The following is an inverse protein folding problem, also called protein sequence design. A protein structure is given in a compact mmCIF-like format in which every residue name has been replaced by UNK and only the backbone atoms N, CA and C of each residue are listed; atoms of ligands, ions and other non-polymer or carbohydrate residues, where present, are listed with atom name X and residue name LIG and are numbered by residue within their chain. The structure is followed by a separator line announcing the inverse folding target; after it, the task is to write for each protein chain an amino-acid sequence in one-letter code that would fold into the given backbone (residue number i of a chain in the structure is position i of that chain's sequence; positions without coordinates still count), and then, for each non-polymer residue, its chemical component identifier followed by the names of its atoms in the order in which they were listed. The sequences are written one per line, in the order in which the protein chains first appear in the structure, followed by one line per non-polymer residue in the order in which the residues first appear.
data_IF_059726827597
#
_entry.id   IF_059726827597
#
_cell.length_a   1.000
_cell.length_b   1.000
_cell.length_c   1.000
_cell.angle_alpha   90.00
_cell.angle_beta   90.00
_cell.angle_gamma   90.00
#
_symmetry.space_group_name_H-M   'P 1'
#
loop_
_entity.id
_entity.type
_entity.pdbx_description
1 polymer ?
#
# COMPACT_ATOMS: atom_id res chain seq x y z
N UNK A 1 15.45 5.79 -16.20
CA UNK A 1 15.09 6.80 -15.07
C UNK A 1 14.99 6.34 -13.90
N UNK A 2 14.79 7.08 -11.98
CA UNK A 2 15.13 6.37 -10.83
C UNK A 2 13.75 6.35 -10.51
N UNK A 3 13.32 5.68 -9.78
CA UNK A 3 12.26 5.10 -9.14
C UNK A 3 12.42 4.73 -7.84
N UNK A 4 11.88 5.63 -6.95
CA UNK A 4 11.44 4.96 -5.50
C UNK A 4 10.50 4.18 -5.47
N UNK A 5 10.51 2.64 -5.14
CA UNK A 5 9.02 2.03 -4.94
C UNK A 5 9.03 1.60 -3.43
N UNK A 6 7.83 1.95 -2.48
CA UNK A 6 7.66 1.84 -1.69
C UNK A 6 6.64 0.56 -1.52
N UNK A 7 6.83 0.08 -0.03
CA UNK A 7 6.18 -1.24 -0.13
C UNK A 7 6.34 -0.89 1.59
N UNK A 8 5.30 -1.03 2.67
CA UNK A 8 5.40 -1.22 3.81
C UNK A 8 6.01 -2.23 4.67
N UNK A 9 5.31 -3.36 4.22
CA UNK A 9 5.51 -4.68 4.90
C UNK A 9 6.18 -5.74 3.73
N UNK A 10 7.64 -6.23 3.53
CA UNK A 10 7.63 -7.16 2.85
C UNK A 10 7.88 -8.27 3.62
N UNK A 11 6.70 -8.94 4.43
CA UNK A 11 7.06 -10.66 5.27
C UNK A 11 6.73 -11.67 4.93
N UNK A 12 6.05 -11.89 3.86
CA UNK A 12 5.22 -12.87 2.87
C UNK A 12 5.65 -13.65 1.78
N UNK A 13 5.06 -14.29 1.30
CA UNK A 13 5.36 -15.03 0.50
C UNK A 13 3.61 -14.41 -0.63
N UNK A 14 3.26 -13.45 -0.73
CA UNK A 14 2.07 -12.76 -1.27
C UNK A 14 1.76 -12.77 -2.67
N UNK A 15 1.07 -12.28 -2.93
CA UNK A 15 0.37 -11.47 -4.21
C UNK A 15 1.12 -10.09 -4.92
N UNK A 16 1.08 -9.00 -3.66
CA UNK A 16 1.87 -8.00 -3.52
C UNK A 16 3.50 -7.98 -3.48
N UNK A 17 4.16 -8.85 -3.17
CA UNK A 17 5.88 -9.23 -2.97
C UNK A 17 5.54 -9.80 -4.88
N UNK A 18 5.09 -10.48 -5.03
CA UNK A 18 5.09 -10.87 -6.22
C UNK A 18 5.44 -10.01 -7.78
N UNK A 19 4.27 -9.31 -7.26
CA UNK A 19 4.22 -7.74 -8.12
C UNK A 19 5.45 -7.06 -8.30
N UNK A 20 5.94 -6.58 -6.83
CA UNK A 20 7.16 -6.04 -6.79
C UNK A 20 8.07 -7.08 -7.60
N UNK A 21 8.65 -8.14 -7.90
CA UNK A 21 9.06 -8.58 -8.33
C UNK A 21 9.36 -8.38 -9.66
N UNK A 22 8.37 -9.41 -10.19
CA UNK A 22 7.63 -8.89 -11.67
C UNK A 22 7.98 -7.73 -12.26
N UNK A 23 7.37 -6.20 -11.30
CA UNK A 23 7.85 -5.20 -11.82
C UNK A 23 9.34 -4.68 -11.88
N UNK A 24 9.77 -4.80 -10.91
CA UNK A 24 11.34 -4.68 -11.28
C UNK A 24 11.85 -5.58 -11.97
N UNK A 25 11.96 -7.14 -12.83
CA UNK A 25 12.97 -7.48 -13.41
C UNK A 25 12.26 -7.32 -14.72
N UNK A 26 10.69 -7.16 -15.12
CA UNK A 26 10.36 -6.88 -16.76
C UNK A 26 10.45 -5.17 -16.69
N UNK A 27 10.62 -4.74 -16.30
CA UNK A 27 11.16 -2.74 -16.34
C UNK A 27 12.29 -2.56 -16.70
N UNK A 28 12.75 -1.56 -17.30
CA UNK A 28 13.80 -1.48 -18.15
C UNK A 28 14.16 0.45 -17.08
N UNK A 29 13.63 0.05 -16.09
CA UNK A 29 13.54 1.05 -15.36
C UNK A 29 14.91 0.80 -13.80
N UNK A 30 15.18 2.04 -13.27
CA UNK A 30 16.24 1.15 -12.08
C UNK A 30 15.18 1.85 -10.46
N UNK A 31 14.84 0.92 -10.19
CA UNK A 31 13.91 0.68 -8.68
C UNK A 31 14.97 0.49 -7.74
N UNK A 32 14.51 1.41 -6.88
CA UNK A 32 14.71 1.19 -5.22
C UNK A 32 13.69 1.26 -4.15
N UNK A 33 13.58 -0.18 -3.79
CA UNK A 33 12.82 -0.86 -3.01
C UNK A 33 12.74 -0.48 -1.60
N UNK A 34 12.05 0.91 -1.13
CA UNK A 34 11.85 1.12 0.15
C UNK A 34 10.63 0.71 1.22
N UNK A 35 10.97 -0.40 1.92
CA UNK A 35 10.32 -0.91 3.14
C UNK A 35 10.62 -0.57 4.67
N UNK A 36 9.48 -0.81 5.54
CA UNK A 36 9.42 -0.56 6.92
C UNK A 36 9.55 -2.10 7.72
N UNK A 37 9.46 -2.69 7.32
CA UNK A 37 9.62 -4.22 7.89
C UNK A 37 10.01 -5.64 6.59
N UNK A 38 11.20 -5.89 7.05
CA UNK A 38 11.55 -7.14 5.69
C UNK A 38 12.06 -7.78 6.37
N UNK A 39 11.14 -9.01 6.02
CA UNK A 39 11.32 -10.40 6.56
C UNK A 39 12.14 -11.16 4.99
N UNK A 40 13.70 -12.06 5.34
CA UNK A 40 14.01 -12.34 4.63
C UNK A 40 14.19 -13.34 4.13
N UNK A 41 13.19 -14.25 5.83
CA UNK A 41 13.23 -15.71 5.27
C UNK A 41 11.47 -16.19 5.12
N UNK A 42 10.68 -14.95 5.44
CA UNK A 42 9.32 -15.03 5.36
C UNK A 42 9.14 -14.47 4.02
N UNK A 43 9.83 -14.30 3.41
CA UNK A 43 9.48 -13.74 1.94
C UNK A 43 9.88 -14.29 0.93
N UNK A 44 9.58 -13.58 -0.60
CA UNK A 44 10.26 -15.01 -1.53
C UNK A 44 11.80 -14.29 -1.95
N UNK A 45 12.53 -15.39 -2.16
CA UNK A 45 14.40 -15.38 -1.76
C UNK A 45 14.58 -14.09 -3.19
N UNK A 46 14.02 -13.89 -4.40
CA UNK A 46 14.63 -13.59 -4.78
C UNK A 46 14.28 -11.54 -4.71
N UNK A 47 13.74 -11.43 -3.80
CA UNK A 47 13.29 -9.95 -3.09
C UNK A 47 14.89 -9.33 -1.91
N UNK A 48 15.40 -10.37 -1.56
CA UNK A 48 16.70 -10.21 -1.06
C UNK A 48 17.77 -9.88 -2.28
N UNK A 49 17.46 -10.34 -3.49
CA UNK A 49 18.81 -10.08 -4.89
C UNK A 49 18.40 -8.56 -5.31
N UNK A 50 17.41 -7.67 -4.67
CA UNK A 50 16.86 -6.44 -5.17
C UNK A 50 17.56 -5.32 -3.99
N UNK A 51 17.74 -3.70 -4.73
CA UNK A 51 17.93 -2.91 -3.56
C UNK A 51 16.99 -2.50 -2.54
N UNK A 52 17.30 -3.37 -1.61
CA UNK A 52 15.67 -3.09 -0.72
C UNK A 52 16.21 -2.45 0.07
N UNK A 53 15.86 -1.49 0.78
CA UNK A 53 16.35 0.06 2.29
C UNK A 53 15.66 -0.41 3.30
N UNK A 54 15.45 -1.19 4.41
CA UNK A 54 14.61 -0.73 5.10
C UNK A 54 14.72 0.46 6.11
N UNK A 55 13.68 1.10 6.25
CA UNK A 55 13.50 2.54 6.71
C UNK A 55 13.15 2.10 8.35
N UNK A 56 12.30 3.11 9.16
CA UNK A 56 12.32 2.97 10.37
C UNK A 56 11.49 1.98 10.76
N UNK A 57 11.17 0.81 11.58
CA UNK A 57 10.57 -0.27 11.70
C UNK A 57 9.06 0.03 12.00
N UNK A 58 8.38 -0.92 11.45
CA UNK A 58 7.06 -0.85 11.79
C UNK A 58 6.70 -1.90 12.33
N UNK A 59 5.92 -2.31 13.34
CA UNK A 59 5.30 -3.84 13.96
C UNK A 59 4.15 -3.98 13.16
N UNK A 60 4.19 -5.33 12.88
CA UNK A 60 3.16 -6.30 12.05
C UNK A 60 2.29 -6.41 12.70
N UNK A 61 1.71 -6.60 13.98
CA UNK A 61 0.77 -6.84 14.80
C UNK A 61 0.13 -5.72 14.74
N UNK A 62 -1.18 -6.59 13.96
CA UNK A 62 -2.84 -5.53 13.79
C UNK A 62 -3.70 -5.12 14.70
N UNK A 63 -3.63 -4.54 16.05
CA UNK A 63 -4.14 -3.93 17.04
C UNK A 63 -5.05 -2.52 16.72
N UNK A 64 -5.90 -2.16 16.99
CA UNK A 64 -6.17 -0.61 17.11
C UNK A 64 -4.77 -0.12 17.65
N UNK A 65 -4.43 0.00 18.16
CA UNK A 65 -3.41 0.75 18.47
C UNK A 65 -1.97 0.44 17.86
N UNK A 66 -1.57 -0.24 17.79
CA UNK A 66 -0.58 -0.50 16.45
C UNK A 66 -0.54 -0.17 15.34
N UNK A 67 -2.39 0.17 14.67
CA UNK A 67 -2.35 0.50 13.58
C UNK A 67 -2.65 1.61 13.75
N UNK A 68 -3.36 2.67 14.68
CA UNK A 68 -3.11 4.07 15.27
C UNK A 68 -1.76 4.56 15.25
N UNK A 69 -0.84 3.67 15.75
CA UNK A 69 0.62 4.39 15.92
C UNK A 69 1.42 4.18 14.50
N UNK A 70 1.11 3.11 13.65
CA UNK A 70 1.77 2.79 12.46
C UNK A 70 1.43 3.78 11.31
N UNK A 71 -0.05 4.55 11.17
CA UNK A 71 -1.05 5.34 10.64
C UNK A 71 -0.01 6.43 10.75
N UNK A 72 0.29 7.23 11.84
CA UNK A 72 0.98 8.25 12.36
C UNK A 72 2.28 8.37 11.88
N UNK A 73 3.32 6.64 12.42
CA UNK A 73 4.58 7.36 11.62
C UNK A 73 4.91 6.94 10.39
N UNK A 74 3.30 6.60 9.62
CA UNK A 74 3.53 6.28 8.03
C UNK A 74 3.01 8.20 7.39
N UNK A 75 2.42 8.54 7.90
CA UNK A 75 1.97 10.29 7.63
C UNK A 75 3.24 11.06 8.45
N UNK A 76 3.59 11.09 9.14
CA UNK A 76 5.28 11.57 9.20
C UNK A 76 6.63 11.32 8.54
N UNK A 77 6.40 10.45 8.06
CA UNK A 77 7.67 9.62 7.21
C UNK A 77 7.98 10.02 6.02
N UNK A 78 9.35 10.63 5.88
CA UNK A 78 10.73 11.14 4.95
C UNK A 78 10.28 9.66 3.80
N UNK A 79 10.48 9.68 2.36
CA UNK A 79 11.44 8.38 2.03
C UNK A 79 12.27 9.55 1.32
N UNK A 80 13.61 8.54 1.17
CA UNK A 80 15.04 9.45 0.85
C UNK A 80 14.34 9.26 -0.89
N UNK A 81 14.41 10.39 -1.37
CA UNK A 81 13.58 11.02 -2.76
C UNK A 81 14.24 11.73 -3.49
N UNK A 82 15.08 12.25 -2.57
CA UNK A 82 16.39 12.88 -3.20
C UNK A 82 17.01 12.57 -4.97
N UNK A 83 17.33 11.78 -5.00
CA UNK A 83 17.75 10.84 -6.23
C UNK A 83 16.52 9.64 -7.14
N UNK A 84 15.50 10.04 -6.79
CA UNK A 84 14.07 9.44 -7.84
C UNK A 84 13.54 10.65 -8.19
N UNK A 85 13.26 10.27 -9.30
CA UNK A 85 12.21 11.17 -10.50
C UNK A 85 10.83 10.50 -10.47
N UNK A 86 10.62 9.37 -9.89
CA UNK A 86 8.67 8.89 -9.62
C UNK A 86 8.58 8.32 -8.34
N UNK A 87 7.71 8.39 -7.44
CA UNK A 87 7.51 7.42 -6.14
C UNK A 87 5.88 6.49 -6.89
N UNK A 88 6.61 5.16 -6.42
CA UNK A 88 5.82 4.10 -7.13
C UNK A 88 5.05 3.69 -5.60
N UNK A 89 4.28 3.71 -4.90
CA UNK A 89 3.96 3.59 -3.42
C UNK A 89 2.60 2.07 -4.04
N UNK A 90 3.08 0.83 -3.36
CA UNK A 90 2.13 -0.22 -3.25
C UNK A 90 1.26 0.01 -1.99
N UNK A 91 -0.05 -0.47 -2.90
CA UNK A 91 -1.25 -0.21 -1.31
C UNK A 91 -1.83 -1.04 -1.13
N UNK A 92 -1.96 -1.38 0.35
CA UNK A 92 -3.08 -2.38 0.85
C UNK A 92 -3.29 -1.90 1.76
N UNK A 93 -3.69 -0.45 1.87
CA UNK A 93 -4.67 0.39 2.78
C UNK A 93 -4.17 1.69 3.70
N UNK A 94 -2.85 1.31 4.70
CA UNK A 94 -1.81 2.41 4.91
C UNK A 94 -0.43 2.98 4.19
N UNK A 95 -0.31 2.23 3.01
CA UNK A 95 0.85 2.54 2.29
C UNK A 95 0.94 4.10 1.80
N UNK A 96 -0.44 4.33 1.33
CA UNK A 96 -0.99 5.74 0.71
C UNK A 96 -0.59 6.86 1.43
N UNK A 97 -0.62 6.94 3.07
CA UNK A 97 -0.21 7.87 3.81
C UNK A 97 1.27 8.30 3.63
N UNK A 98 1.99 7.60 3.40
CA UNK A 98 3.32 8.39 2.88
C UNK A 98 2.90 9.10 2.09
N UNK A 99 2.51 9.38 1.23
CA UNK A 99 2.08 10.57 -0.34
C UNK A 99 1.89 11.80 0.10
N UNK A 100 1.32 11.67 1.31
CA UNK A 100 0.86 13.22 2.02
C UNK A 100 2.12 13.83 2.33
N UNK A 101 3.73 13.29 2.92
CA UNK A 101 4.38 13.84 3.39
C UNK A 101 5.66 13.80 1.99
N UNK A 102 5.24 13.31 0.92
CA UNK A 102 5.87 13.10 0.01
C UNK A 102 5.86 13.76 -1.27
N UNK A 103 4.80 14.30 -1.60
CA UNK A 103 4.36 14.87 -2.69
C UNK A 103 5.28 15.87 -3.72
N UNK A 104 6.29 15.85 -3.44
CA UNK A 104 7.57 16.86 -4.47
C UNK A 104 8.07 15.94 -5.54
N UNK A 105 7.64 14.75 -5.52
CA UNK A 105 8.13 14.15 -6.89
C UNK A 105 6.80 13.35 -7.27
N UNK A 106 7.07 13.48 -8.31
CA UNK A 106 5.69 12.90 -9.30
C UNK A 106 5.54 11.00 -8.90
N UNK A 107 4.21 10.61 -8.24
CA UNK A 107 3.83 9.75 -7.39
C UNK A 107 2.57 9.08 -8.12
N UNK A 108 2.83 7.47 -8.20
CA UNK A 108 1.45 6.53 -8.45
C UNK A 108 1.41 5.64 -7.60
N UNK A 109 0.45 5.93 -7.32
CA UNK A 109 -0.29 4.18 -6.41
C UNK A 109 -0.82 3.38 -6.69
N UNK A 110 -0.35 2.15 -6.54
CA UNK A 110 -0.81 1.17 -7.44
C UNK A 110 -1.66 0.43 -6.10
N UNK A 111 -3.01 0.25 -6.16
CA UNK A 111 -4.11 -0.22 -5.36
C UNK A 111 -3.89 -1.93 -5.26
N UNK A 112 -3.61 -2.53 -4.59
CA UNK A 112 -3.61 -3.98 -4.97
C UNK A 112 -4.72 -4.50 -4.43
N UNK A 113 -4.95 -4.09 -3.53
CA UNK A 113 -6.13 -4.89 -2.22
C UNK A 113 -6.94 -3.33 -1.98
N UNK A 114 -7.89 -2.76 -2.22
CA UNK A 114 -9.06 -2.08 -1.28
C UNK A 114 -8.59 -2.01 0.34
N UNK A 115 -8.80 -0.94 0.93
CA UNK A 115 -8.78 -1.26 2.50
C UNK A 115 -10.02 -2.23 2.86
N UNK A 116 -10.04 -3.62 3.19
CA UNK A 116 -10.64 -4.95 2.94
C UNK A 116 -11.78 -4.38 4.52
N UNK A 117 -11.61 -3.63 5.58
CA UNK A 117 -12.26 -3.13 6.74
C UNK A 117 -13.29 -1.93 5.90
N UNK A 118 -13.16 -1.71 4.58
CA UNK A 118 -14.36 -0.98 4.05
C UNK A 118 -15.22 -1.38 3.17
N UNK A 119 -14.57 -2.68 2.23
CA UNK A 119 -15.62 -3.07 1.18
C UNK A 119 -15.92 -4.11 1.36
N UNK A 120 -15.17 -5.06 2.39
CA UNK A 120 -15.47 -6.36 2.48
C UNK A 120 -16.51 -7.19 4.05
N UNK A 121 -17.16 -6.97 3.47
CA UNK A 121 -18.45 -7.28 4.30
C UNK A 121 -17.85 -8.73 5.52
N UNK A 122 -17.43 -9.66 4.37
CA UNK A 122 -17.04 -10.85 5.42
C UNK A 122 -15.75 -10.57 6.60
N UNK A 123 -14.77 -9.98 5.73
CA UNK A 123 -13.75 -9.22 7.18
C UNK A 123 -14.09 -8.67 7.73
N UNK A 124 -15.37 -7.62 7.53
CA UNK A 124 -15.64 -6.44 8.96
C UNK A 124 -16.26 -7.63 9.76
N UNK A 125 -17.26 -8.60 9.29
CA UNK A 125 -18.17 -9.84 10.41
C UNK A 125 -16.76 -10.03 11.28
N UNK A 126 -15.93 -10.65 10.56
CA UNK A 126 -14.55 -11.36 11.14
C UNK A 126 -13.63 -10.25 12.19
N UNK A 127 -13.61 -9.26 12.12
CA UNK A 127 -12.35 -8.51 12.41
C UNK A 127 -13.32 -7.86 13.55
N UNK A 128 -14.51 -7.18 13.62
CA UNK A 128 -15.13 -6.72 14.27
C UNK A 128 -16.43 -6.86 15.17
N UNK A 129 -16.43 -8.45 15.12
CA UNK A 129 -17.59 -9.23 15.62
C UNK A 129 -18.76 -9.09 14.89
N UNK A 130 -19.74 -9.90 14.80
CA UNK A 130 -21.23 -9.78 14.50
C UNK A 130 -22.16 -8.64 15.02
N UNK A 131 -21.69 -7.57 15.21
CA UNK A 131 -22.20 -6.28 16.04
C UNK A 131 -22.79 -6.12 14.64
N UNK A 132 -24.41 -5.84 14.06
CA UNK A 132 -24.93 -5.03 13.43
C UNK A 132 -24.56 -3.88 13.02
N UNK A 133 -24.11 -3.43 12.31
CA UNK A 133 -23.57 -2.00 11.99
C UNK A 133 -24.89 -1.16 11.52
N UNK A 134 -25.72 -0.14 12.36
CA UNK A 134 -27.37 0.48 11.84
C UNK A 134 -27.03 0.33 10.21
N UNK A 135 -27.83 -0.08 9.57
CA UNK A 135 -28.72 0.36 8.58
C UNK A 135 -27.42 1.31 7.60
N UNK A 136 -27.29 0.25 6.03
CA UNK A 136 -26.61 0.60 4.97
C UNK A 136 -26.87 2.23 4.55
N UNK A 137 -26.05 2.98 5.04
CA UNK A 137 -26.08 4.30 4.26
C UNK A 137 -25.04 4.24 2.83
N UNK A 138 -25.67 4.27 2.18
CA UNK A 138 -25.25 4.33 -0.10
C UNK A 138 -23.94 5.02 1.01
N UNK A 139 -22.84 4.67 0.46
CA UNK A 139 -21.57 5.40 0.47
C UNK A 139 -21.90 6.54 -0.42
N UNK A 140 -21.21 7.55 -0.34
CA UNK A 140 -21.04 8.51 -1.66
C UNK A 140 -20.14 8.34 -2.96
N UNK A 141 -20.55 8.20 -3.66
CA UNK A 141 -19.93 7.87 -4.88
C UNK A 141 -18.40 8.54 -4.82
N UNK A 142 -17.25 8.20 -4.37
CA UNK A 142 -15.88 9.17 -4.77
C UNK A 142 -15.64 8.84 -5.98
N UNK A 143 -15.17 10.26 -6.55
CA UNK A 143 -14.59 10.51 -8.04
C UNK A 143 -13.62 10.63 -7.85
N UNK A 144 -12.58 9.92 -7.68
CA UNK A 144 -11.01 10.07 -7.45
C UNK A 144 -10.69 11.00 -9.37
N UNK A 145 -10.42 11.62 -8.57
CA UNK A 145 -9.81 13.01 -9.88
C UNK A 145 -8.40 12.52 -9.79
N UNK A 146 -7.94 11.36 -10.75
CA UNK A 146 -6.60 11.33 -11.13
C UNK A 146 -6.58 12.08 -12.36
N UNK A 147 -5.48 13.22 -12.40
CA UNK A 147 -5.21 13.94 -13.22
C UNK A 147 -5.46 13.29 -14.88
N UNK A 148 -6.29 14.03 -15.58
CA UNK A 148 -6.14 13.66 -16.76
C UNK A 148 -7.27 12.01 -17.49
N UNK A 149 -7.83 10.88 -16.60
CA UNK A 149 -8.48 10.14 -17.31
C UNK A 149 -9.24 10.13 -16.22
N UNK A 150 -10.90 10.22 -16.06
CA UNK A 150 -11.75 10.08 -15.67
C UNK A 150 -12.51 8.39 -15.74
N UNK A 151 -11.93 7.36 -14.57
CA UNK A 151 -12.57 6.17 -14.83
C UNK A 151 -13.30 6.27 -13.97
N UNK A 152 -14.76 6.15 -14.10
CA UNK A 152 -16.17 6.11 -13.58
C UNK A 152 -16.26 4.67 -13.23
N UNK A 153 -16.26 4.21 -11.96
CA UNK A 153 -16.43 2.81 -11.12
C UNK A 153 -17.85 2.87 -11.05
N UNK A 154 -18.47 2.13 -11.22
CA UNK A 154 -20.14 1.87 -11.28
C UNK A 154 -19.71 0.65 -10.39
N UNK A 155 -19.93 0.40 -9.25
CA UNK A 155 -20.30 -0.94 -8.18
C UNK A 155 -21.63 -1.90 -8.81
N UNK A 156 -21.61 -1.98 -9.82
CA UNK A 156 -22.63 -2.80 -9.65
C UNK A 156 -22.93 -3.85 -8.83
N UNK A 157 -23.38 -4.44 -7.73
CA UNK A 157 -23.91 -5.19 -7.18
C UNK A 157 -24.75 -5.82 -7.80
N UNK A 158 -23.55 -7.40 -8.27
CA UNK A 158 -24.29 -8.40 -8.40
C UNK A 158 -25.37 -9.50 -7.12
N UNK A 159 -26.42 -9.77 -8.07
CA UNK A 159 -27.31 -10.32 -7.23
C UNK A 159 -27.26 -11.72 -6.91
#
# INVERSE_FOLDING_TARGET
MRIALYYPWIHLTSGAERVIIELVRRSRLQYTVYTNHFDRQATFPELSQLPVTELSRLPVKRTLWTTAQNSWKLLWQKLPSANHEHLVVLCEGLGDLVLLRNSGAPATCLCLTPLRACFDPHYRAHAFGQRSLPGRRRLPSWTVRCGSATAAWSASAAR
#
